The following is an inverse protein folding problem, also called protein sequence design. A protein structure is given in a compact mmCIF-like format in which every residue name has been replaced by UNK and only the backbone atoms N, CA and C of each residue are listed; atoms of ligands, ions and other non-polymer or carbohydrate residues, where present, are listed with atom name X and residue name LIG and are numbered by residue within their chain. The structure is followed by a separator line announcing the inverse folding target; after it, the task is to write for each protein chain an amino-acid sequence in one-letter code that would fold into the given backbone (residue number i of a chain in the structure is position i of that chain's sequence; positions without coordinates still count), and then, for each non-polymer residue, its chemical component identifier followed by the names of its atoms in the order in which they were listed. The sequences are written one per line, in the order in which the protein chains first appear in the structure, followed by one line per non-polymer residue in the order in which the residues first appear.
data_IF_881228574057
#
_entry.id   IF_881228574057
#
_cell.length_a   1.000
_cell.length_b   1.000
_cell.length_c   1.000
_cell.angle_alpha   90.00
_cell.angle_beta   90.00
_cell.angle_gamma   90.00
#
_symmetry.space_group_name_H-M   'P 1'
#
loop_
_entity.id
_entity.type
_entity.pdbx_description
1 polymer ?
#
# COMPACT_ATOMS: atom_id res chain seq x y z
N UNK A 1 -3.07 -11.56 9.38
CA UNK A 1 -3.11 -10.02 8.64
C UNK A 1 -3.92 -10.77 7.51
N UNK A 2 -4.80 -9.52 6.59
CA UNK A 2 -5.48 -9.63 5.60
C UNK A 2 -4.79 -8.50 4.38
N UNK A 3 -4.39 -9.38 3.28
CA UNK A 3 -3.63 -8.46 1.86
C UNK A 3 -5.23 -7.83 1.56
N UNK A 4 -5.52 -6.66 0.73
CA UNK A 4 -5.76 -5.78 0.21
C UNK A 4 -5.43 -5.72 -0.92
N UNK A 5 -5.66 -6.21 -2.74
CA UNK A 5 -4.24 -6.24 -3.41
C UNK A 5 -5.44 -5.38 -4.49
N UNK A 6 -5.12 -4.62 -5.67
CA UNK A 6 -5.99 -4.08 -6.49
C UNK A 6 -6.41 -4.41 -7.42
N UNK A 7 -7.77 -4.53 -7.61
CA UNK A 7 -8.38 -5.17 -8.27
C UNK A 7 -9.99 -4.56 -8.84
N UNK A 8 -10.54 -5.61 -9.47
CA UNK A 8 -12.26 -5.01 -9.98
C UNK A 8 -12.74 -5.25 -8.63
N UNK A 9 -13.10 -3.33 -8.09
CA UNK A 9 -13.69 -3.75 -7.15
C UNK A 9 -15.41 -2.98 -7.02
N UNK A 10 -15.72 -2.78 -7.89
CA UNK A 10 -17.06 -2.88 -8.05
C UNK A 10 -17.39 -1.62 -8.97
N UNK A 11 -16.38 -0.63 -8.29
CA UNK A 11 -16.42 0.84 -8.52
C UNK A 11 -16.76 1.13 -10.23
N UNK A 12 -16.67 0.33 -10.91
CA UNK A 12 -16.71 0.34 -12.50
C UNK A 12 -18.48 0.79 -12.68
N UNK A 13 -19.39 0.49 -11.82
CA UNK A 13 -20.98 1.03 -12.02
C UNK A 13 -20.82 2.61 -11.79
N UNK A 14 -20.00 3.10 -10.77
CA UNK A 14 -20.15 4.83 -11.22
C UNK A 14 -19.16 5.28 -12.38
N UNK A 15 -18.58 4.55 -12.53
CA UNK A 15 -17.62 4.91 -14.22
C UNK A 15 -18.53 5.17 -15.14
N UNK A 16 -19.68 4.36 -14.96
CA UNK A 16 -20.65 3.85 -16.29
C UNK A 16 -21.28 4.97 -16.39
N UNK A 17 -21.66 5.53 -15.14
CA UNK A 17 -22.65 6.85 -15.52
C UNK A 17 -22.09 8.36 -16.25
N UNK A 18 -20.56 8.07 -16.24
CA UNK A 18 -20.19 9.34 -16.68
C UNK A 18 -19.31 8.78 -18.50
N UNK A 19 -18.96 7.45 -18.48
CA UNK A 19 -18.59 6.53 -19.35
C UNK A 19 -19.24 4.87 -20.04
N UNK A 20 -20.21 4.79 -20.39
CA UNK A 20 -21.10 3.59 -20.45
C UNK A 20 -19.74 2.86 -21.21
N UNK A 21 -19.76 1.71 -20.48
CA UNK A 21 -18.52 0.82 -21.56
C UNK A 21 -19.47 -0.39 -21.54
N UNK A 22 -19.57 -0.33 -23.17
CA UNK A 22 -20.37 -1.69 -24.00
C UNK A 22 -19.43 -3.41 -23.92
N UNK A 23 -18.16 -2.99 -23.34
CA UNK A 23 -17.39 -4.28 -23.48
C UNK A 23 -16.12 -4.10 -22.20
N UNK A 24 -15.87 -5.06 -21.59
CA UNK A 24 -15.03 -5.36 -20.68
C UNK A 24 -13.69 -5.63 -21.22
N UNK A 25 -13.13 -4.19 -21.24
CA UNK A 25 -11.60 -4.55 -22.10
C UNK A 25 -10.45 -4.47 -21.14
N UNK A 26 -10.29 -5.70 -20.28
CA UNK A 26 -9.08 -6.02 -19.57
C UNK A 26 -7.96 -5.40 -20.14
N UNK A 27 -7.14 -4.60 -18.93
CA UNK A 27 -5.61 -3.43 -19.34
C UNK A 27 -5.77 -2.36 -20.41
N UNK A 28 -7.11 -2.45 -20.45
CA UNK A 28 -6.99 -1.34 -21.66
C UNK A 28 -8.15 -0.17 -20.75
N UNK A 29 -7.78 0.41 -19.56
CA UNK A 29 -8.59 1.63 -19.27
C UNK A 29 -8.46 2.75 -19.85
N UNK A 30 -9.67 3.67 -20.02
CA UNK A 30 -9.84 5.28 -19.99
C UNK A 30 -8.71 5.63 -19.75
N UNK A 31 -8.15 7.09 -19.97
CA UNK A 31 -7.48 7.96 -18.88
C UNK A 31 -8.69 8.42 -17.52
N UNK A 32 -10.11 8.84 -17.77
CA UNK A 32 -10.69 9.09 -16.89
C UNK A 32 -11.01 7.52 -15.88
N UNK A 33 -11.09 6.57 -16.30
CA UNK A 33 -10.81 5.57 -15.65
C UNK A 33 -9.87 5.14 -14.49
N UNK A 34 -8.58 5.37 -15.27
CA UNK A 34 -7.29 5.49 -14.65
C UNK A 34 -7.31 6.52 -13.40
N UNK A 35 -7.94 7.47 -13.48
CA UNK A 35 -7.72 8.82 -12.74
C UNK A 35 -8.70 8.65 -11.65
N UNK A 36 -9.81 8.07 -12.00
CA UNK A 36 -11.43 8.00 -11.52
C UNK A 36 -10.80 6.99 -10.30
N UNK A 37 -10.62 5.30 -10.93
CA UNK A 37 -10.95 4.38 -9.84
C UNK A 37 -8.96 4.43 -9.13
N UNK A 38 -7.97 4.75 -10.12
CA UNK A 38 -7.03 4.30 -8.90
C UNK A 38 -6.52 4.13 -7.50
N UNK A 39 -6.94 5.08 -6.91
CA UNK A 39 -7.22 5.39 -5.54
C UNK A 39 -8.01 4.82 -4.78
N UNK A 40 -9.41 5.22 -5.29
CA UNK A 40 -10.76 5.43 -4.21
C UNK A 40 -11.31 4.04 -3.90
N UNK A 41 -10.94 2.95 -4.30
CA UNK A 41 -11.35 1.86 -3.46
C UNK A 41 -10.79 1.27 -2.66
N UNK A 42 -9.35 1.58 -2.14
CA UNK A 42 -8.57 1.16 -1.11
C UNK A 42 -8.41 2.45 -0.12
N UNK A 43 -8.53 3.95 -0.41
CA UNK A 43 -9.27 4.99 0.00
C UNK A 43 -10.06 4.85 0.98
N UNK A 44 -11.18 4.38 0.61
CA UNK A 44 -12.90 4.34 0.94
C UNK A 44 -12.85 2.97 1.31
N UNK A 45 -12.04 1.97 1.54
CA UNK A 45 -12.36 0.83 1.76
C UNK A 45 -11.31 1.46 3.63
N UNK A 46 -10.74 1.85 3.27
CA UNK A 46 -9.37 2.07 4.52
C UNK A 46 -10.26 3.10 5.55
N UNK A 47 -10.90 4.19 4.89
CA UNK A 47 -11.86 4.99 5.32
C UNK A 47 -13.11 4.14 6.13
N UNK A 48 -13.78 3.49 5.64
CA UNK A 48 -14.78 2.87 6.67
C UNK A 48 -14.05 1.38 7.71
N UNK A 49 -13.04 0.93 7.37
CA UNK A 49 -12.22 0.20 8.83
C UNK A 49 -12.34 1.20 9.81
N UNK A 50 -11.50 2.22 9.37
CA UNK A 50 -11.38 2.90 10.72
C UNK A 50 -12.69 3.95 10.92
N UNK A 51 -13.43 4.24 10.39
CA UNK A 51 -14.32 5.13 11.21
C UNK A 51 -15.29 3.97 11.53
N UNK A 52 -16.17 2.98 10.68
CA UNK A 52 -17.02 1.57 11.32
C UNK A 52 -15.78 1.01 12.74
N UNK A 53 -15.04 1.43 13.15
CA UNK A 53 -14.13 0.80 14.13
C UNK A 53 -13.52 -0.18 13.82
N UNK A 54 -13.38 -1.09 12.73
CA UNK A 54 -13.13 -2.06 12.50
C UNK A 54 -11.55 -2.62 13.28
N UNK A 55 -10.61 -2.01 13.12
CA UNK A 55 -9.17 -1.81 13.62
C UNK A 55 -9.69 -1.63 15.26
N UNK A 56 -10.32 -0.45 15.61
CA UNK A 56 -10.36 -0.33 16.94
C UNK A 56 -11.26 -1.32 17.87
N UNK A 57 -11.90 -2.34 17.28
CA UNK A 57 -12.08 -3.49 17.88
C UNK A 57 -11.67 -4.59 17.73
N UNK A 58 -10.69 -4.62 16.74
CA UNK A 58 -9.44 -5.71 16.36
C UNK A 58 -7.88 -5.13 16.59
N UNK A 59 -7.54 -4.96 17.46
CA UNK A 59 -6.41 -3.70 17.75
C UNK A 59 -5.56 -4.96 17.52
N UNK A 60 -5.22 -6.20 17.09
CA UNK A 60 -3.99 -7.23 16.73
C UNK A 60 -4.18 -7.33 15.16
N UNK A 61 -6.11 -6.70 14.59
CA UNK A 61 -6.11 -7.13 13.55
C UNK A 61 -4.59 -6.11 12.35
N UNK A 62 -4.26 -6.76 11.19
CA UNK A 62 -2.91 -6.44 10.51
C UNK A 62 -3.42 -6.01 8.85
N UNK A 63 -3.94 -5.15 8.33
CA UNK A 63 -3.81 -5.21 6.94
C UNK A 63 -3.07 -4.26 6.18
N UNK A 64 -2.84 -5.23 4.97
CA UNK A 64 -1.37 -4.47 3.89
C UNK A 64 -2.31 -4.13 2.74
N UNK A 65 -2.21 -3.35 2.52
CA UNK A 65 -2.32 -2.25 1.05
C UNK A 65 -1.17 -2.74 0.00
N UNK A 66 -1.57 -3.65 -0.80
CA UNK A 66 -0.57 -4.25 -1.85
C UNK A 66 -1.37 -3.69 -3.30
N UNK A 67 -0.47 -3.41 -4.19
CA UNK A 67 0.01 -2.86 -5.25
C UNK A 67 -1.61 -1.57 -5.46
N UNK A 68 -1.55 -0.73 -4.40
CA UNK A 68 -2.42 0.00 -4.74
C UNK A 68 -1.51 1.83 -4.20
N UNK A 69 -0.53 1.32 -4.40
CA UNK A 69 0.24 2.76 -4.04
C UNK A 69 0.14 3.40 -2.67
N UNK A 70 0.57 4.59 -2.95
CA UNK A 70 0.81 4.79 -1.32
C UNK A 70 0.07 7.11 -1.32
N UNK A 71 -0.25 7.29 -2.43
CA UNK A 71 -0.16 8.25 -2.88
C UNK A 71 -1.71 8.97 -2.10
N UNK A 72 -2.58 8.05 -1.75
CA UNK A 72 -3.81 8.15 -1.34
C UNK A 72 -3.71 8.22 0.11
N UNK A 73 -2.74 7.93 0.98
CA UNK A 73 -2.44 8.03 2.32
C UNK A 73 -2.51 9.36 2.74
N UNK A 74 -1.70 10.65 2.39
CA UNK A 74 -1.45 11.64 2.84
C UNK A 74 -3.12 12.35 2.95
N UNK A 75 -4.02 12.20 2.01
CA UNK A 75 -5.44 13.26 1.57
C UNK A 75 -6.13 12.31 2.79
N UNK A 76 -6.20 10.68 3.20
CA UNK A 76 -7.26 10.48 3.91
C UNK A 76 -6.76 10.97 5.23
N UNK A 77 -5.22 11.22 5.67
CA UNK A 77 -5.16 11.39 6.84
C UNK A 77 -5.52 13.07 7.06
N UNK A 78 -5.57 13.77 6.08
CA UNK A 78 -5.97 14.95 6.56
C UNK A 78 -7.30 15.15 6.99
N UNK A 79 -7.67 14.27 6.13
CA UNK A 79 -9.56 13.91 5.71
C UNK A 79 -10.08 13.52 7.77
N UNK A 80 -9.18 12.29 7.72
CA UNK A 80 -8.91 11.67 9.48
C UNK A 80 -9.20 13.19 10.44
N UNK A 81 -8.14 13.82 10.32
CA UNK A 81 -7.51 14.43 10.67
C UNK A 81 -8.59 15.86 11.27
N UNK A 82 -9.36 16.90 10.26
CA UNK A 82 -10.16 17.44 9.86
C UNK A 82 -11.50 16.90 10.86
N UNK A 83 -12.34 15.84 10.17
CA UNK A 83 -13.33 15.05 10.83
C UNK A 83 -13.18 14.98 12.24
N UNK A 84 -12.18 14.33 12.60
CA UNK A 84 -11.89 14.17 13.81
C UNK A 84 -11.76 15.37 15.44
N UNK A 85 -11.34 15.93 14.53
CA UNK A 85 -11.31 17.46 14.80
C UNK A 85 -12.79 17.93 15.17
N UNK A 86 -13.90 18.08 14.63
CA UNK A 86 -15.21 17.84 13.72
C UNK A 86 -16.26 17.58 14.98
N UNK A 87 -15.30 15.94 14.65
CA UNK A 87 -16.73 15.15 15.26
C UNK A 87 -16.14 13.89 16.27
N UNK A 88 -15.32 14.43 17.09
CA UNK A 88 -14.50 13.31 17.85
C UNK A 88 -15.38 12.22 18.10
N UNK A 89 -16.47 11.91 18.83
CA UNK A 89 -17.33 11.07 19.62
C UNK A 89 -17.79 10.48 18.40
N UNK A 90 -17.91 10.22 17.41
CA UNK A 90 -17.78 9.81 15.90
C UNK A 90 -16.90 8.17 15.83
N UNK A 91 -15.72 8.42 16.39
CA UNK A 91 -14.40 7.60 16.33
C UNK A 91 -14.45 6.91 17.73
N UNK A 92 -14.04 5.87 17.81
CA UNK A 92 -13.86 5.03 18.97
C UNK A 92 -12.31 5.24 19.45
N UNK A 93 -11.41 6.03 18.90
CA UNK A 93 -10.12 6.20 18.94
C UNK A 93 -9.37 7.22 18.02
N UNK A 94 -8.52 7.77 18.01
CA UNK A 94 -7.98 8.30 17.34
C UNK A 94 -7.79 7.76 15.74
N UNK A 95 -8.24 8.30 14.92
CA UNK A 95 -8.30 7.58 13.20
C UNK A 95 -6.89 7.25 12.81
N UNK A 96 -6.33 8.24 13.06
CA UNK A 96 -4.93 7.77 12.79
C UNK A 96 -3.70 7.09 13.23
N UNK A 97 -3.86 7.06 15.03
CA UNK A 97 -3.33 6.01 15.57
C UNK A 97 -4.23 4.60 15.38
N UNK A 98 -5.39 4.47 14.70
CA UNK A 98 -5.70 3.46 14.71
C UNK A 98 -5.57 2.91 13.20
N UNK A 99 -5.07 3.53 12.33
CA UNK A 99 -4.76 3.34 11.12
C UNK A 99 -3.40 2.87 11.21
N UNK A 100 -2.21 3.97 12.22
CA UNK A 100 -0.86 3.56 12.27
C UNK A 100 -0.69 2.21 12.71
N UNK A 101 -1.41 1.45 13.46
CA UNK A 101 -1.68 0.39 14.43
C UNK A 101 -1.80 -0.79 13.40
N UNK A 102 -2.48 -0.64 12.56
CA UNK A 102 -3.37 -1.74 11.79
C UNK A 102 -3.11 -1.79 10.58
N UNK A 103 -2.25 -0.87 9.94
CA UNK A 103 -2.25 -0.72 8.39
C UNK A 103 -0.79 -0.97 7.96
N UNK A 104 -0.68 -1.82 6.69
CA UNK A 104 0.77 -1.93 6.09
C UNK A 104 0.81 -1.22 4.84
N UNK A 105 1.28 -0.28 4.07
CA UNK A 105 1.20 -0.15 2.70
C UNK A 105 2.52 -0.25 2.31
N UNK A 106 2.21 -1.25 0.83
CA UNK A 106 3.15 -1.05 0.08
C UNK A 106 2.85 0.64 -1.14
N UNK A 107 3.98 1.41 -0.78
CA UNK A 107 4.15 2.15 -2.01
C UNK A 107 4.23 1.55 -3.47
N UNK A 108 3.98 2.25 -4.35
CA UNK A 108 4.96 1.84 -5.91
C UNK A 108 6.31 2.67 -5.58
N UNK A 109 7.12 2.30 -6.76
CA UNK A 109 8.75 2.46 -6.58
C UNK A 109 8.90 4.07 -6.57
N UNK A 110 7.50 4.31 -7.44
CA UNK A 110 7.83 6.02 -7.57
C UNK A 110 7.02 6.66 -6.81
N UNK A 111 6.42 6.28 -5.82
CA UNK A 111 5.93 7.19 -4.47
C UNK A 111 7.02 7.30 -3.59
N UNK A 112 6.90 8.56 -2.79
CA UNK A 112 7.41 9.17 -1.79
C UNK A 112 7.99 8.31 -0.51
N UNK A 113 8.61 7.28 -0.05
CA UNK A 113 9.10 6.24 0.69
C UNK A 113 9.15 7.11 1.76
N UNK A 114 10.28 7.96 2.04
CA UNK A 114 10.53 8.94 3.37
C UNK A 114 9.57 9.95 3.71
N UNK A 115 8.46 10.06 2.65
CA UNK A 115 7.13 10.70 3.42
C UNK A 115 6.20 9.93 3.84
N UNK A 116 6.29 8.44 3.53
CA UNK A 116 5.23 7.61 4.06
C UNK A 116 6.05 7.31 5.06
N UNK A 117 7.58 7.09 5.47
CA UNK A 117 7.66 6.82 6.67
C UNK A 117 7.56 7.56 7.78
N UNK A 118 7.63 9.00 7.11
CA UNK A 118 6.82 9.78 7.90
C UNK A 118 5.29 9.97 9.05
N UNK A 119 4.82 9.86 7.71
CA UNK A 119 3.35 9.93 7.93
C UNK A 119 2.94 8.15 8.84
N UNK A 120 3.47 7.19 8.24
CA UNK A 120 3.07 5.91 8.55
C UNK A 120 3.83 5.69 9.90
N UNK A 121 4.59 5.69 10.05
CA UNK A 121 6.24 5.67 10.59
C UNK A 121 6.61 4.13 9.77
N UNK A 122 8.32 4.13 9.89
CA UNK A 122 9.05 2.87 8.89
C UNK A 122 8.46 1.63 9.01
N UNK A 123 7.99 1.51 10.37
CA UNK A 123 7.56 0.28 10.41
C UNK A 123 6.35 -0.70 9.73
N UNK A 124 5.97 0.38 9.29
CA UNK A 124 4.31 0.17 8.68
C UNK A 124 4.50 0.25 6.99
N UNK A 125 5.81 0.74 6.37
CA UNK A 125 6.17 0.70 5.11
C UNK A 125 6.64 -0.57 4.61
N UNK A 126 6.28 -1.41 3.74
CA UNK A 126 6.40 -2.58 3.28
C UNK A 126 6.78 -2.53 1.46
N UNK A 127 7.41 -3.44 0.95
CA UNK A 127 7.89 -3.37 -0.46
C UNK A 127 7.21 -4.32 -1.45
N UNK A 128 6.99 -4.60 -2.27
CA UNK A 128 7.15 -5.57 -3.32
C UNK A 128 7.31 -4.88 -4.67
N UNK A 129 7.77 -5.72 -5.50
CA UNK A 129 8.69 -5.33 -6.76
C UNK A 129 7.29 -4.90 -8.00
N UNK A 130 6.50 -5.84 -7.83
CA UNK A 130 5.22 -7.13 -8.82
C UNK A 130 5.66 -7.11 -9.80
N UNK A 131 7.18 -7.55 -9.73
CA UNK A 131 7.44 -8.45 -11.17
C UNK A 131 6.66 -9.80 -11.16
N UNK A 132 6.28 -10.26 -12.82
CA UNK A 132 6.96 -9.02 -13.67
C UNK A 132 5.82 -8.44 -14.42
N UNK A 133 5.29 -7.72 -14.24
CA UNK A 133 4.20 -6.87 -14.37
C UNK A 133 4.97 -5.98 -15.23
N UNK A 134 4.54 -5.05 -16.58
CA UNK A 134 4.98 -4.03 -16.94
C UNK A 134 5.32 -2.62 -16.14
N UNK A 135 4.42 -2.32 -15.18
CA UNK A 135 4.61 -1.57 -14.24
C UNK A 135 5.73 -1.50 -13.48
N UNK A 136 5.88 -3.35 -12.91
CA UNK A 136 7.16 -3.58 -11.61
C UNK A 136 8.56 -2.96 -12.31
N UNK A 137 9.14 -3.47 -10.93
CA UNK A 137 10.42 -3.30 -10.79
C UNK A 137 11.35 -4.35 -11.10
N UNK A 138 11.60 -4.41 -12.51
CA UNK A 138 12.63 -5.68 -13.14
C UNK A 138 13.83 -6.02 -12.31
N UNK A 139 14.61 -4.84 -11.58
CA UNK A 139 15.50 -5.70 -10.36
C UNK A 139 14.83 -5.13 -9.33
N UNK A 140 14.33 -5.51 -8.28
CA UNK A 140 13.96 -4.98 -6.88
C UNK A 140 14.72 -4.46 -6.03
N UNK A 141 16.21 -4.56 -6.45
CA UNK A 141 17.26 -4.27 -5.55
C UNK A 141 18.03 -2.67 -5.68
N UNK A 142 17.20 -2.51 -7.19
CA UNK A 142 17.74 -1.08 -7.35
C UNK A 142 17.20 -0.54 -6.78
N UNK A 143 15.53 -0.29 -6.02
CA UNK A 143 15.30 0.45 -4.95
C UNK A 143 16.00 0.93 -3.74
N UNK A 144 17.06 0.11 -3.50
CA UNK A 144 18.01 0.25 -2.29
C UNK A 144 18.56 2.12 -2.18
N UNK A 145 19.48 2.32 -3.91
CA UNK A 145 19.83 3.01 -4.23
C UNK A 145 19.08 4.42 -4.05
N UNK A 146 17.49 4.17 -4.73
CA UNK A 146 16.61 5.26 -4.47
C UNK A 146 16.17 5.94 -3.12
N UNK A 147 16.22 4.42 -2.75
CA UNK A 147 15.48 4.94 -0.73
C UNK A 147 16.55 5.45 0.20
N UNK A 148 18.39 5.02 -0.36
CA UNK A 148 19.47 5.71 -0.11
C UNK A 148 19.40 7.42 -0.09
N UNK A 149 18.70 7.80 -1.66
CA UNK A 149 18.91 8.91 -1.81
C UNK A 149 17.73 9.94 -1.29
N UNK A 150 16.61 9.18 -1.04
CA UNK A 150 15.61 9.50 -0.54
C UNK A 150 15.95 9.71 1.35
N UNK A 151 16.92 9.43 1.39
CA UNK A 151 17.26 9.76 3.05
C UNK A 151 16.97 8.74 4.32
N UNK A 152 16.79 7.50 3.88
CA UNK A 152 16.48 6.67 4.88
C UNK A 152 17.99 5.83 5.12
N UNK A 153 17.85 5.76 6.35
CA UNK A 153 19.07 5.01 6.88
C UNK A 153 19.07 3.65 6.14
N UNK A 154 19.96 2.88 6.64
CA UNK A 154 20.72 1.42 6.97
C UNK A 154 19.29 0.52 7.21
N UNK A 155 18.90 1.01 8.27
CA UNK A 155 17.98 0.32 9.34
C UNK A 155 16.55 0.44 8.62
N UNK A 156 16.18 1.47 8.08
CA UNK A 156 15.12 1.95 7.65
C UNK A 156 14.64 1.08 6.08
N UNK A 157 15.53 0.98 5.19
CA UNK A 157 16.22 0.21 4.61
C UNK A 157 15.84 -1.47 4.62
N UNK A 158 17.10 -1.59 5.42
CA UNK A 158 16.47 -2.80 5.90
C UNK A 158 15.03 -3.42 5.80
N UNK A 159 13.84 -2.55 7.27
CA UNK A 159 12.85 -2.57 7.46
C UNK A 159 11.83 -2.84 5.89
N UNK A 160 11.92 -1.93 5.20
CA UNK A 160 10.81 -1.65 4.05
C UNK A 160 11.58 -3.15 2.39
N UNK A 161 12.70 -3.29 3.05
CA UNK A 161 13.03 -4.15 2.04
C UNK A 161 12.60 -5.74 2.30
N UNK A 162 12.34 -5.77 3.46
CA UNK A 162 11.73 -7.16 3.95
C UNK A 162 11.39 -7.61 5.64
N UNK A 163 12.50 -6.25 6.40
CA UNK A 163 12.13 -6.75 7.64
C UNK A 163 10.69 -6.43 8.04
N UNK A 164 10.27 -5.40 8.07
CA UNK A 164 8.99 -5.22 8.67
C UNK A 164 7.88 -7.06 8.32
N UNK A 165 7.34 -7.25 6.85
CA UNK A 165 7.03 -8.66 6.59
C UNK A 165 7.61 -9.79 7.72
N UNK A 166 9.03 -10.12 7.73
CA UNK A 166 9.74 -11.21 8.26
C UNK A 166 9.25 -10.90 9.55
N UNK A 167 8.88 -9.81 10.70
CA UNK A 167 8.52 -9.22 11.99
C UNK A 167 7.29 -9.53 11.85
N UNK A 168 6.04 -9.15 10.59
CA UNK A 168 4.53 -9.45 10.77
C UNK A 168 4.17 -10.79 10.61
N UNK A 169 5.43 -11.79 9.50
CA UNK A 169 4.88 -12.72 9.46
C UNK A 169 5.37 -13.82 10.64
N UNK A 170 6.35 -13.14 11.51
CA UNK A 170 7.11 -14.29 12.39
C UNK A 170 7.82 -15.02 11.79
N UNK A 171 8.95 -14.80 10.13
CA UNK A 171 9.27 -15.65 9.58
C UNK A 171 10.59 -16.34 10.06
N UNK A 172 11.04 -17.30 10.90
CA UNK A 172 11.95 -17.98 11.10
C UNK A 172 12.99 -17.30 10.35
N UNK A 173 14.35 -16.62 10.81
CA UNK A 173 15.73 -16.11 10.38
C UNK A 173 16.64 -17.09 10.21
N UNK A 174 15.70 -18.12 9.17
CA UNK A 174 16.43 -19.37 8.05
C UNK A 174 17.60 -18.23 7.19
N UNK A 175 18.76 -18.47 7.09
CA UNK A 175 19.45 -18.37 6.14
C UNK A 175 18.97 -18.47 4.82
N UNK A 176 18.61 -17.35 4.10
CA UNK A 176 17.92 -17.88 2.67
C UNK A 176 19.61 -18.26 1.51
N UNK A 177 18.87 -19.54 1.44
CA UNK A 177 19.91 -20.21 0.89
C UNK A 177 19.87 -19.82 -0.53
N UNK A 178 21.16 -18.95 -0.98
CA UNK A 178 20.62 -18.49 -2.53
C UNK A 178 20.95 -19.60 -3.76
N UNK A 179 19.65 -19.98 -4.45
CA UNK A 179 19.74 -21.32 -5.26
C UNK A 179 20.80 -20.97 -6.52
N UNK A 180 21.57 -21.95 -6.49
CA UNK A 180 22.62 -21.83 -7.97
C UNK A 180 21.56 -21.68 -8.83
N UNK A 181 21.42 -20.73 -9.40
CA UNK A 181 20.31 -20.37 -10.35
C UNK A 181 21.83 -20.39 -11.53
N UNK A 182 21.51 -21.24 -12.47
CA UNK A 182 22.84 -21.46 -13.64
C UNK A 182 22.42 -19.88 -14.34
N UNK A 183 23.30 -19.50 -14.86
CA UNK A 183 22.93 -17.99 -15.43
C UNK A 183 22.27 -18.27 -16.91
N UNK A 184 21.27 -17.61 -16.52
CA UNK A 184 20.10 -18.05 -18.24
C UNK A 184 21.32 -17.38 -19.87
N UNK A 185 21.60 -18.67 -20.13
CA UNK A 185 22.12 -17.92 -21.65
C UNK A 185 21.24 -17.83 -22.36
N UNK A 186 20.83 -16.38 -22.85
CA UNK A 186 19.82 -15.56 -23.76
C UNK A 186 20.60 -15.98 -25.07
N UNK A 187 20.54 -17.32 -25.94
CA UNK A 187 20.57 -17.25 -27.24
C UNK A 187 20.08 -16.48 -28.13
#
# INVERSE_FOLDING_TARGET
PVCMHASDSGYARYLNDWEPADEFLPFRPTAFRMVAMGKRPIEDTMAAMVCHGALSRNPDLRILSIENGASWVPYLFYQFADVFKKMPQEFPEDPIAAFRRGVYVAPFWEDDFAKMAELLGIDRVIFGSDWPHPEGLADPISLVDQLEDNGLDSDGIGKVMGGNLVDLFKVPNTKVHKPDVPALVIA
#
